data_IF_233205924494
#
_entry.id   IF_233205924494
#
_cell.length_a   1.000
_cell.length_b   1.000
_cell.length_c   1.000
_cell.angle_alpha   90.00
_cell.angle_beta   90.00
_cell.angle_gamma   90.00
#
_symmetry.space_group_name_H-M   'P 1'
#
loop_
_entity.id
_entity.type
_entity.pdbx_description
1 polymer ?
#
# COMPACT_ATOMS: atom_id res chain seq x y z
N UNK A 1 1.38 9.79 24.00
CA UNK A 1 1.01 10.60 22.81
C UNK A 1 1.72 10.22 21.69
N UNK A 2 0.94 9.76 20.17
CA UNK A 2 1.46 9.52 19.60
C UNK A 2 1.05 11.17 18.56
N UNK A 3 1.68 11.31 17.93
CA UNK A 3 1.49 12.74 17.40
C UNK A 3 0.47 12.16 15.98
N UNK A 4 -0.46 12.99 15.38
CA UNK A 4 -0.90 12.92 14.37
C UNK A 4 -0.29 13.07 13.44
N UNK A 5 -0.56 11.24 12.93
CA UNK A 5 0.13 11.29 12.03
C UNK A 5 0.23 11.17 10.13
N UNK A 6 -1.52 11.65 10.33
CA UNK A 6 -1.98 12.45 9.20
C UNK A 6 -0.89 13.68 8.51
N UNK A 7 -1.07 15.15 9.50
CA UNK A 7 -0.33 15.88 9.17
C UNK A 7 1.51 15.44 8.61
N UNK A 8 1.98 14.31 9.67
CA UNK A 8 3.34 14.15 9.36
C UNK A 8 3.53 13.76 8.14
N UNK A 9 2.21 12.71 7.94
CA UNK A 9 2.79 11.81 6.09
C UNK A 9 2.63 12.93 5.28
N UNK A 10 1.57 14.17 5.23
CA UNK A 10 0.92 14.84 3.71
C UNK A 10 2.26 15.79 3.76
N UNK A 11 3.24 16.38 4.71
CA UNK A 11 3.89 17.10 4.75
C UNK A 11 5.00 16.54 4.17
N UNK A 12 5.61 14.68 3.99
CA UNK A 12 6.13 14.30 3.94
C UNK A 12 6.20 13.64 2.25
N UNK A 13 5.22 14.45 2.08
CA UNK A 13 4.38 14.24 0.44
C UNK A 13 4.05 12.95 -0.18
N UNK A 14 3.82 12.21 1.26
CA UNK A 14 3.15 10.85 1.07
C UNK A 14 1.49 10.42 0.89
N UNK A 15 1.59 9.83 -0.08
CA UNK A 15 0.01 9.50 -0.33
C UNK A 15 -0.42 8.52 0.37
N UNK A 16 -1.34 8.34 0.63
CA UNK A 16 -2.64 7.81 1.93
C UNK A 16 -3.89 7.71 1.20
N UNK A 17 -3.61 6.37 0.40
CA UNK A 17 -5.39 5.80 0.18
C UNK A 17 -5.25 5.24 2.00
N UNK A 18 -6.33 5.44 2.42
CA UNK A 18 -6.47 4.47 3.77
C UNK A 18 -6.66 2.79 3.58
N UNK A 19 -5.90 2.21 3.43
CA UNK A 19 -5.51 0.96 3.57
C UNK A 19 -5.60 -0.11 4.64
N UNK A 20 -5.96 -1.68 4.41
CA UNK A 20 -6.15 -2.96 5.71
C UNK A 20 -5.56 -3.99 5.34
N UNK A 21 -4.78 -4.14 6.58
CA UNK A 21 -4.61 -5.45 6.30
C UNK A 21 -5.52 -6.75 6.72
N UNK A 22 -5.64 -7.90 6.81
CA UNK A 22 -6.26 -9.05 6.94
C UNK A 22 -7.20 -9.08 8.04
N UNK A 23 -6.42 -8.42 8.84
CA UNK A 23 -6.79 -8.39 10.45
C UNK A 23 -7.38 -7.34 10.54
N UNK A 24 -7.87 -6.41 9.93
CA UNK A 24 -9.11 -4.87 9.81
C UNK A 24 -8.17 -3.92 10.49
N UNK A 25 -6.72 -4.05 10.39
CA UNK A 25 -6.20 -3.01 10.98
C UNK A 25 -5.34 -2.06 9.83
N UNK A 26 -5.77 -0.82 9.85
CA UNK A 26 -5.10 0.27 9.60
C UNK A 26 -3.54 0.10 9.11
N UNK A 27 -2.94 -0.14 7.81
CA UNK A 27 -2.12 -0.29 6.84
C UNK A 27 -1.85 1.05 6.75
N UNK A 28 -0.70 1.88 6.45
CA UNK A 28 -0.40 2.78 5.76
C UNK A 28 0.75 2.45 4.60
N UNK A 29 0.62 2.30 3.02
CA UNK A 29 1.92 1.91 2.17
C UNK A 29 1.77 3.92 2.07
N UNK A 30 3.21 3.47 2.51
CA UNK A 30 4.09 5.57 1.81
C UNK A 30 4.84 4.93 0.58
N UNK A 31 4.87 5.31 -0.45
CA UNK A 31 5.99 5.33 -1.58
C UNK A 31 6.42 6.37 -1.96
N UNK A 32 7.58 6.31 -1.56
CA UNK A 32 8.79 7.69 -1.65
C UNK A 32 9.73 7.51 -2.89
N UNK A 33 10.84 8.65 -3.03
CA UNK A 33 11.72 8.40 -4.56
C UNK A 33 12.70 7.15 -4.49
N UNK A 34 12.90 6.88 -3.35
CA UNK A 34 13.93 5.75 -3.20
C UNK A 34 13.19 4.30 -2.70
N UNK A 35 12.08 4.07 -2.39
CA UNK A 35 11.49 2.97 -1.40
C UNK A 35 10.17 2.79 -1.63
N UNK A 36 9.66 1.61 -1.29
CA UNK A 36 8.26 1.42 -0.54
C UNK A 36 8.28 1.24 0.67
N UNK A 37 7.22 1.20 1.41
CA UNK A 37 6.91 0.78 2.57
C UNK A 37 5.40 1.02 3.52
N UNK A 38 5.49 -0.29 4.09
CA UNK A 38 4.28 -1.03 4.69
C UNK A 38 4.15 -0.81 6.41
N UNK A 39 3.16 -0.33 6.87
CA UNK A 39 3.22 0.42 8.60
C UNK A 39 1.66 -0.39 8.78
N UNK A 40 1.79 -0.87 10.00
CA UNK A 40 0.90 -1.49 10.72
C UNK A 40 1.31 -1.48 12.26
N UNK A 41 0.67 -1.40 13.22
CA UNK A 41 -0.25 -0.06 13.18
C UNK A 41 1.46 1.25 12.81
N UNK A 42 0.63 2.18 12.80
CA UNK A 42 1.32 3.44 12.06
C UNK A 42 2.36 4.12 13.68
N UNK A 43 3.40 4.55 13.48
CA UNK A 43 4.02 4.81 14.86
C UNK A 43 5.37 4.12 14.69
N UNK A 44 5.58 3.13 14.50
CA UNK A 44 6.75 2.34 14.87
C UNK A 44 7.76 2.32 14.16
N UNK A 45 8.44 1.29 13.47
CA UNK A 45 8.86 0.88 12.18
C UNK A 45 8.30 0.51 11.48
N UNK A 46 8.34 0.26 10.22
CA UNK A 46 7.44 -0.01 9.22
C UNK A 46 7.70 -1.80 8.98
N UNK A 47 6.52 -2.69 8.60
CA UNK A 47 6.30 -3.84 8.99
C UNK A 47 6.81 -4.37 7.61
N UNK A 48 7.49 -3.77 6.57
CA UNK A 48 7.90 -3.85 5.26
C UNK A 48 8.72 -2.90 5.01
N UNK A 49 9.78 -2.41 4.59
CA UNK A 49 10.42 -1.07 3.56
C UNK A 49 11.33 -2.21 2.51
N UNK A 50 11.39 -1.73 1.03
CA UNK A 50 11.36 -2.55 0.19
C UNK A 50 11.94 -1.08 -0.94
N UNK A 51 13.12 -1.06 -1.14
CA UNK A 51 14.18 -0.35 -2.40
C UNK A 51 13.24 -0.49 -3.21
N UNK A 52 13.11 0.26 -4.57
CA UNK A 52 12.40 0.29 -5.45
C UNK A 52 12.74 -0.92 -6.52
N UNK A 53 14.78 -0.56 -6.41
CA UNK A 53 15.39 -2.16 -6.68
C UNK A 53 14.95 -3.26 -6.15
N UNK A 54 14.54 -3.82 -5.16
CA UNK A 54 13.73 -4.69 -4.59
C UNK A 54 12.42 -5.14 -4.95
N UNK A 55 11.48 -4.38 -5.72
CA UNK A 55 10.39 -4.59 -6.03
C UNK A 55 10.69 -4.98 -7.70
N UNK A 56 9.87 -6.18 -7.65
CA UNK A 56 10.01 -7.42 -9.18
C UNK A 56 8.96 -6.77 -9.87
N UNK A 57 7.79 -6.07 -9.30
CA UNK A 57 6.54 -6.02 -9.88
C UNK A 57 5.60 -5.10 -9.14
N UNK A 58 4.92 -4.08 -9.33
CA UNK A 58 3.39 -4.24 -8.70
C UNK A 58 1.83 -4.30 -9.77
N UNK A 59 1.73 -5.36 -9.36
CA UNK A 59 0.12 -6.18 -10.12
C UNK A 59 -1.04 -6.17 -9.39
N UNK A 60 -2.05 -5.99 -10.19
CA UNK A 60 -3.30 -5.71 -10.05
C UNK A 60 -3.82 -7.55 -9.40
N UNK A 61 -4.13 -8.10 -8.09
CA UNK A 61 -4.60 -9.16 -7.84
C UNK A 61 -5.82 -8.89 -7.25
N UNK A 62 -6.14 -10.13 -6.59
CA UNK A 62 -7.42 -10.10 -5.12
C UNK A 62 -6.94 -11.03 -4.09
N UNK A 63 -7.24 -10.41 -3.10
CA UNK A 63 -7.47 -11.04 -1.99
C UNK A 63 -8.66 -11.78 -1.04
N UNK A 64 -8.55 -12.34 -0.53
CA UNK A 64 -9.74 -13.13 0.51
C UNK A 64 -9.83 -12.03 1.82
N UNK A 65 -11.12 -11.49 1.85
CA UNK A 65 -10.97 -10.50 3.17
C UNK A 65 -12.47 -11.23 3.53
N UNK A 66 -12.69 -11.83 5.04
CA UNK A 66 -14.09 -12.29 5.16
C UNK A 66 -14.55 -12.80 4.33
N UNK A 67 -14.31 -14.02 3.93
CA UNK A 67 -15.21 -14.68 2.62
C UNK A 67 -15.34 -14.15 1.67
N UNK A 68 -15.23 -12.82 1.28
CA UNK A 68 -15.02 -12.35 -0.29
C UNK A 68 -14.15 -11.79 -0.95
N UNK A 69 -13.75 -12.25 -2.05
CA UNK A 69 -12.75 -12.11 -2.93
C UNK A 69 -12.80 -10.21 -3.43
N UNK A 70 -11.66 -9.25 -2.80
CA UNK A 70 -11.80 -8.20 -3.22
C UNK A 70 -10.43 -7.71 -3.99
N UNK A 71 -10.42 -6.67 -4.78
CA UNK A 71 -9.11 -6.20 -5.61
C UNK A 71 -8.72 -5.63 -4.20
N UNK A 72 -6.84 -6.43 -5.21
CA UNK A 72 -5.48 -6.04 -4.10
C UNK A 72 -4.39 -5.44 -4.65
N UNK A 73 -3.80 -4.74 -4.50
CA UNK A 73 -2.33 -3.94 -5.36
C UNK A 73 -1.24 -5.17 -4.38
N UNK A 74 -0.94 -5.63 -5.18
CA UNK A 74 -0.03 -6.58 -4.70
C UNK A 74 1.77 -6.67 -5.43
N UNK A 75 2.54 -6.25 -4.40
CA UNK A 75 3.61 -5.95 -4.26
C UNK A 75 4.73 -7.10 -4.19
N UNK A 76 5.38 -7.41 -5.41
CA UNK A 76 5.85 -8.73 -5.51
C UNK A 76 7.61 -8.26 -5.43
N UNK A 77 8.07 -9.13 -4.79
CA UNK A 77 9.57 -8.86 -4.53
C UNK A 77 10.71 -9.76 -5.64
N UNK A 78 11.94 -9.20 -6.13
CA UNK A 78 13.15 -9.68 -6.44
C UNK A 78 13.04 -11.37 -5.93
N UNK A 79 12.69 -11.38 -4.74
CA UNK A 79 12.81 -12.43 -3.59
C UNK A 79 12.02 -13.70 -3.95
N UNK A 80 10.67 -12.93 -4.34
CA UNK A 80 9.72 -14.21 -4.90
C UNK A 80 8.25 -14.43 -3.86
N UNK A 81 8.97 -13.04 -2.82
CA UNK A 81 7.49 -12.60 -1.69
C UNK A 81 6.30 -12.05 -2.30
N UNK A 82 5.27 -12.13 -2.18
CA UNK A 82 4.10 -11.43 -2.79
C UNK A 82 3.06 -10.85 -1.58
N UNK A 83 3.12 -9.33 -1.80
CA UNK A 83 2.18 -9.11 -0.15
C UNK A 83 1.20 -8.25 -1.39
N UNK A 84 -0.01 -8.71 -1.14
CA UNK A 84 -1.39 -8.25 -1.09
C UNK A 84 -1.73 -6.83 -0.24
N UNK A 85 -2.19 -6.02 -0.89
CA UNK A 85 -2.74 -4.89 0.24
C UNK A 85 -4.11 -4.04 -0.47
N UNK A 86 -4.90 -4.25 0.16
CA UNK A 86 -6.52 -3.52 0.02
C UNK A 86 -6.64 -2.25 -0.06
N UNK A 87 -6.83 -1.78 -1.01
CA UNK A 87 -7.39 -0.19 -0.59
C UNK A 87 -8.78 -0.03 -0.02
N UNK A 88 -8.87 0.73 1.00
CA UNK A 88 -10.21 0.83 1.61
C UNK A 88 -10.51 1.89 1.01
N UNK A 89 -11.95 1.62 0.85
CA UNK A 89 -13.18 2.85 0.07
C UNK A 89 -13.42 3.45 1.48
N UNK A 90 -12.86 4.64 1.81
CA UNK A 90 -13.34 5.42 3.17
C UNK A 90 -14.92 5.98 3.22
N UNK A 91 -15.37 5.79 2.57
CA UNK A 91 -17.00 5.27 3.04
C UNK A 91 -17.51 4.33 3.99
N UNK A 92 -16.78 3.38 4.48
CA UNK A 92 -17.52 2.30 5.01
C UNK A 92 -16.09 1.90 5.92
N UNK A 93 -16.28 1.07 7.08
CA UNK A 93 -14.69 -0.05 7.99
C UNK A 93 -15.04 -1.12 7.10
N UNK A 94 -15.80 -1.53 6.53
CA UNK A 94 -15.60 -2.66 5.56
C UNK A 94 -15.90 -2.08 4.24
N UNK A 95 -15.36 -1.49 4.00
CA UNK A 95 -15.86 -0.90 2.04
C UNK A 95 -14.12 -0.83 1.66
N UNK A 96 -13.91 -1.43 0.32
CA UNK A 96 -12.87 -1.56 -0.58
C UNK A 96 -12.87 -0.63 -1.72
N UNK A 97 -11.83 -0.12 -2.18
CA UNK A 97 -12.45 0.39 -3.25
C UNK A 97 -12.37 -0.49 -4.75
N UNK A 98 -12.99 -0.23 -5.60
CA UNK A 98 -13.47 -0.94 -6.69
C UNK A 98 -12.00 -1.54 -7.89
N UNK A 99 -12.20 -2.01 -8.86
CA UNK A 99 -11.46 -2.95 -9.82
C UNK A 99 -10.87 -1.60 -10.30
N UNK A 100 -11.24 -0.36 -10.68
CA UNK A 100 -10.99 0.86 -11.74
C UNK A 100 -9.56 1.86 -10.23
N UNK A 101 -10.73 2.12 -9.10
CA UNK A 101 -9.73 2.71 -8.16
C UNK A 101 -8.14 1.64 -8.24
N UNK A 102 -8.31 0.61 -7.84
CA UNK A 102 -6.96 -0.33 -7.94
C UNK A 102 -6.20 -0.43 -8.90
N UNK A 103 -6.54 -0.59 -10.25
CA UNK A 103 -6.04 -0.67 -11.13
C UNK A 103 -4.97 0.88 -11.10
N UNK A 104 -5.98 2.30 -10.94
CA UNK A 104 -5.25 3.31 -11.21
C UNK A 104 -4.18 3.73 -10.05
N UNK A 105 -4.27 2.95 -8.64
CA UNK A 105 -3.67 3.32 -7.87
C UNK A 105 -2.41 1.83 -7.91
N UNK A 106 -2.38 1.00 -9.03
CA UNK A 106 -1.02 0.32 -9.33
C UNK A 106 -0.44 0.94 -10.28
N UNK A 107 -1.23 1.69 -11.38
CA UNK A 107 -0.19 2.85 -12.38
C UNK A 107 0.59 3.58 -11.45
N UNK A 108 -0.22 4.05 -10.82
CA UNK A 108 0.48 5.58 -10.06
C UNK A 108 2.05 4.99 -9.26
N UNK A 109 1.69 3.79 -8.67
CA UNK A 109 3.14 3.29 -8.22
C UNK A 109 4.16 2.48 -9.12
N UNK A 110 3.40 2.04 -9.74
CA UNK A 110 4.26 1.52 -11.21
C UNK A 110 5.15 2.65 -11.76
N UNK A 111 4.67 3.66 -11.91
CA UNK A 111 4.99 5.01 -12.21
C UNK A 111 6.25 5.34 -11.13
N UNK A 112 6.25 5.40 -10.20
CA UNK A 112 6.71 5.56 -8.53
C UNK A 112 8.44 4.91 -9.06
N UNK A 113 7.99 3.56 -9.13
CA UNK A 113 9.48 2.48 -9.21
C UNK A 113 10.22 2.81 -10.07
N UNK A 114 9.38 3.34 -11.53
CA UNK A 114 10.21 3.31 -12.45
C UNK A 114 10.68 4.64 -12.80
N UNK A 115 10.32 5.74 -12.06
CA UNK A 115 10.76 6.71 -11.42
C UNK A 115 12.39 7.18 -10.99
N UNK A 116 12.16 6.28 -9.38
CA UNK A 116 13.03 5.81 -8.66
C UNK A 116 14.48 4.75 -9.57
N UNK A 117 13.96 4.17 -10.56
CA UNK A 117 14.62 2.83 -10.67
C UNK A 117 15.76 4.22 -11.97
N UNK A 118 15.99 5.11 -12.43
CA UNK A 118 16.24 5.80 -13.81
C UNK A 118 17.30 6.53 -13.15
#
# INVERSE_FOLDING_TARGET
>A
MVPALGPALEQAGLWRPELRNLAGSDLVLTAGADRVELWCPPGRAPVLAWAWDEVSAVVVGSTTWEFTQVPAVVLQSRHGVSVPVVLASGSSRHGWADAAATEAFVADLRRLRDEGAA
#
